data_IF_070116308137
#
_entry.id   IF_070116308137
#
_cell.length_a   1.000
_cell.length_b   1.000
_cell.length_c   1.000
_cell.angle_alpha   90.00
_cell.angle_beta   90.00
_cell.angle_gamma   90.00
#
_symmetry.space_group_name_H-M   'P 1'
#
loop_
_entity.id
_entity.type
_entity.pdbx_description
1 polymer ?
#
# COMPACT_ATOMS: atom_id res chain seq x y z
N UNK A 1 -19.35 33.39 -6.95
CA UNK A 1 -18.04 32.74 -6.99
C UNK A 1 -17.97 31.50 -6.73
N UNK A 2 -18.75 30.55 -7.47
CA UNK A 2 -18.29 29.08 -7.02
C UNK A 2 -17.05 28.15 -7.08
N UNK A 3 -16.51 28.12 -6.33
CA UNK A 3 -15.32 27.27 -6.21
C UNK A 3 -15.96 26.02 -6.34
N UNK A 4 -16.01 24.62 -7.31
CA UNK A 4 -16.18 23.42 -7.66
C UNK A 4 -14.92 23.33 -7.38
N UNK A 5 -14.89 22.69 -5.84
CA UNK A 5 -13.35 22.44 -5.22
C UNK A 5 -13.85 20.53 -6.34
N UNK A 6 -13.78 19.91 -7.20
CA UNK A 6 -13.57 19.03 -7.82
C UNK A 6 -13.17 17.71 -6.67
N UNK A 7 -14.18 17.28 -6.26
CA UNK A 7 -13.81 16.77 -5.19
C UNK A 7 -13.46 15.20 -5.80
N UNK A 8 -12.20 15.05 -5.91
CA UNK A 8 -12.01 13.39 -6.65
C UNK A 8 -12.81 12.25 -5.55
N UNK A 9 -13.88 11.39 -5.34
CA UNK A 9 -14.00 10.64 -4.85
C UNK A 9 -13.26 9.69 -5.16
N UNK A 10 -11.81 9.03 -4.24
CA UNK A 10 -11.64 8.14 -4.57
C UNK A 10 -12.05 7.03 -4.57
N UNK A 11 -11.86 6.03 -5.41
CA UNK A 11 -13.01 4.35 -5.40
C UNK A 11 -11.76 3.54 -4.92
N UNK A 12 -12.26 2.68 -3.72
CA UNK A 12 -11.32 1.49 -3.13
C UNK A 12 -11.49 -0.02 -3.90
N UNK A 13 -12.35 -0.17 -4.44
CA UNK A 13 -12.91 -1.05 -5.48
C UNK A 13 -12.07 -2.01 -6.08
N UNK A 14 -10.79 -2.19 -6.13
CA UNK A 14 -9.96 -2.87 -6.68
C UNK A 14 -9.57 -4.74 -5.98
N UNK A 15 -9.95 -4.33 -4.77
CA UNK A 15 -10.05 -5.52 -3.73
C UNK A 15 -9.89 -5.65 -2.41
N UNK A 16 -9.62 -6.05 -1.44
CA UNK A 16 -8.82 -6.09 -0.37
C UNK A 16 -7.84 -6.67 0.20
N UNK A 17 -6.74 -6.06 1.18
CA UNK A 17 -5.48 -6.47 1.68
C UNK A 17 -5.69 -6.49 2.99
N UNK A 18 -4.73 -7.13 3.26
CA UNK A 18 -4.42 -7.34 5.14
C UNK A 18 -2.87 -6.82 5.23
N UNK A 19 -3.03 -6.52 5.97
CA UNK A 19 -1.75 -5.37 6.64
C UNK A 19 -1.38 -5.92 7.90
N UNK A 20 -0.10 -6.82 8.08
CA UNK A 20 0.54 -7.56 8.91
C UNK A 20 2.21 -6.46 9.98
N UNK A 21 1.91 -6.44 11.06
CA UNK A 21 2.96 -5.72 11.56
C UNK A 21 4.00 -6.59 12.50
N UNK A 22 5.12 -6.24 12.50
CA UNK A 22 5.96 -6.93 13.19
C UNK A 22 6.22 -6.55 14.94
N UNK A 23 5.91 -7.75 15.71
CA UNK A 23 5.81 -7.59 17.18
C UNK A 23 7.15 -7.43 17.68
N UNK A 24 7.01 -7.46 19.33
CA UNK A 24 8.43 -7.31 20.05
C UNK A 24 8.96 -8.62 19.99
N UNK A 25 8.45 -9.44 19.33
CA UNK A 25 8.75 -10.61 19.37
C UNK A 25 9.69 -11.22 17.76
N UNK A 26 9.43 -10.34 17.08
CA UNK A 26 9.81 -10.37 15.37
C UNK A 26 8.98 -11.73 14.69
N UNK A 27 7.77 -11.40 14.84
CA UNK A 27 7.07 -12.23 14.46
C UNK A 27 5.86 -11.19 13.90
N UNK A 28 5.35 -11.50 12.72
CA UNK A 28 4.32 -10.54 11.81
C UNK A 28 2.78 -10.83 12.60
N UNK A 29 2.10 -10.01 13.07
CA UNK A 29 0.94 -10.19 13.52
C UNK A 29 0.10 -9.40 12.89
N UNK A 30 -1.06 -10.15 12.69
CA UNK A 30 -2.35 -8.84 11.67
C UNK A 30 -2.62 -7.80 12.24
N UNK A 31 -2.37 -6.77 11.52
CA UNK A 31 -2.67 -5.07 12.42
C UNK A 31 -3.89 -4.92 11.49
N UNK A 32 -4.37 -4.96 10.59
CA UNK A 32 -5.68 -4.57 9.76
C UNK A 32 -5.84 -5.96 8.81
N UNK A 33 -6.79 -6.90 9.14
CA UNK A 33 -7.37 -7.92 8.54
C UNK A 33 -8.10 -7.80 7.17
N UNK A 34 -8.62 -6.67 6.69
CA UNK A 34 -9.48 -5.92 5.84
C UNK A 34 -9.35 -4.73 5.29
N UNK A 35 -8.26 -4.09 4.46
CA UNK A 35 -8.31 -2.79 4.47
C UNK A 35 -8.64 -3.00 2.40
N UNK A 36 -10.06 -2.27 1.93
CA UNK A 36 -9.92 -1.96 0.64
C UNK A 36 -9.22 -1.24 -0.33
N UNK A 37 -8.62 -1.34 -0.86
CA UNK A 37 -7.65 -0.56 -2.19
C UNK A 37 -8.16 -0.19 -3.44
N UNK A 38 -7.63 0.54 -4.04
CA UNK A 38 -7.29 0.61 -5.47
C UNK A 38 -5.92 0.92 -6.19
N UNK A 39 -6.14 0.07 -6.95
CA UNK A 39 -4.46 -0.23 -7.99
C UNK A 39 -4.23 1.52 -8.58
N UNK A 40 -2.57 1.56 -8.44
CA UNK A 40 -2.01 3.03 -9.41
C UNK A 40 -1.73 2.41 -10.51
N UNK A 41 -2.24 2.82 -11.46
CA UNK A 41 -1.31 2.23 -12.87
C UNK A 41 -0.26 3.17 -12.11
N UNK A 42 0.83 2.45 -12.63
CA UNK A 42 2.03 3.15 -12.48
C UNK A 42 2.45 3.28 -14.05
N UNK A 43 2.40 4.38 -14.28
CA UNK A 43 2.97 4.61 -15.48
C UNK A 43 4.43 4.10 -16.04
N UNK A 44 4.44 4.10 -17.14
CA UNK A 44 5.98 3.25 -17.65
C UNK A 44 6.85 3.99 -17.21
N UNK A 45 7.28 5.21 -17.37
CA UNK A 45 8.29 5.72 -16.60
C UNK A 45 8.66 5.46 -14.86
N UNK A 46 7.40 5.49 -13.97
CA UNK A 46 8.67 5.15 -13.07
C UNK A 46 9.00 3.46 -13.26
N UNK A 47 8.69 3.20 -13.13
CA UNK A 47 9.01 1.54 -13.86
C UNK A 47 10.68 1.49 -14.23
N UNK A 48 10.97 2.29 -14.84
CA UNK A 48 12.35 2.69 -15.35
C UNK A 48 13.29 3.37 -14.29
N UNK A 49 12.83 4.23 -13.65
CA UNK A 49 13.79 4.96 -12.61
C UNK A 49 13.66 4.12 -11.47
N UNK A 50 12.53 3.31 -10.66
CA UNK A 50 12.87 1.74 -9.71
C UNK A 50 13.61 0.77 -10.16
N UNK A 51 14.25 1.13 -11.73
CA UNK A 51 15.59 -0.01 -12.27
C UNK A 51 17.15 0.56 -11.94
N UNK A 52 16.79 1.89 -11.88
CA UNK A 52 18.66 2.35 -11.16
C UNK A 52 18.83 2.35 -9.75
N UNK A 53 17.77 1.89 -8.90
CA UNK A 53 17.69 1.91 -7.36
C UNK A 53 17.19 0.44 -7.47
N UNK A 54 18.15 -0.62 -6.88
CA UNK A 54 17.67 -1.92 -6.50
C UNK A 54 16.66 -2.31 -5.80
N UNK A 55 15.20 -1.48 -6.03
CA UNK A 55 14.39 -1.87 -5.47
C UNK A 55 13.24 -2.10 -6.75
N UNK A 56 13.16 -3.34 -7.27
CA UNK A 56 12.13 -3.47 -7.92
C UNK A 56 10.18 -2.68 -7.21
N UNK A 57 9.42 -1.96 -7.54
CA UNK A 57 8.43 -2.09 -7.13
C UNK A 57 7.54 -2.59 -8.00
N UNK A 58 7.10 -3.48 -7.70
CA UNK A 58 5.99 -4.11 -8.30
C UNK A 58 3.80 -3.71 -8.79
N UNK A 59 3.78 -3.06 -7.46
CA UNK A 59 2.45 -2.99 -7.16
C UNK A 59 2.53 -1.58 -6.85
N UNK A 60 1.48 -0.33 -7.05
CA UNK A 60 1.34 0.61 -5.61
C UNK A 60 0.01 0.58 -6.02
N UNK A 61 -0.32 0.62 -4.47
CA UNK A 61 -1.85 0.64 -4.32
C UNK A 61 -2.11 1.59 -3.25
N UNK A 62 -3.16 2.48 -3.10
CA UNK A 62 -4.17 3.51 -2.69
C UNK A 62 -5.32 2.82 -1.48
N UNK A 63 -4.88 3.39 -0.50
CA UNK A 63 -5.63 2.43 0.87
C UNK A 63 -6.79 4.23 1.16
N UNK A 64 -7.74 3.78 2.22
CA UNK A 64 -8.10 4.76 3.26
C UNK A 64 -6.81 5.02 4.11
N UNK A 65 -7.13 6.54 4.52
CA UNK A 65 -6.04 6.77 5.70
C UNK A 65 -5.95 5.58 6.65
N UNK A 66 -5.05 4.88 6.98
CA UNK A 66 -4.41 3.88 7.93
C UNK A 66 -3.35 4.78 8.40
N UNK A 67 -3.41 5.33 9.53
CA UNK A 67 -2.35 5.86 10.20
C UNK A 67 -1.14 5.48 10.68
N UNK A 68 -0.90 4.10 10.91
CA UNK A 68 -0.36 3.38 10.88
C UNK A 68 0.04 2.38 10.14
N UNK A 69 0.69 2.59 9.34
CA UNK A 69 1.31 1.24 8.05
C UNK A 69 2.76 2.23 7.86
N UNK A 70 3.54 1.86 8.44
CA UNK A 70 4.90 1.73 7.85
C UNK A 70 5.62 1.02 6.95
N UNK A 71 7.41 1.12 6.29
CA UNK A 71 8.10 0.25 5.65
C UNK A 71 8.32 -1.05 5.96
N UNK A 72 7.94 -1.51 7.47
CA UNK A 72 8.56 -2.43 7.67
C UNK A 72 7.14 -3.46 8.02
N UNK A 73 6.01 -3.01 7.55
CA UNK A 73 4.77 -3.48 7.23
C UNK A 73 4.78 -4.75 6.33
N UNK A 74 3.99 -5.30 6.28
CA UNK A 74 3.95 -6.54 4.93
C UNK A 74 2.56 -6.76 4.91
N UNK A 75 2.25 -6.44 3.30
CA UNK A 75 0.23 -6.70 2.91
C UNK A 75 0.60 -7.56 1.99
N UNK A 76 -0.78 -8.63 1.94
CA UNK A 76 -1.43 -9.46 1.82
C UNK A 76 -1.48 -8.78 0.78
N UNK A 77 -2.32 -9.66 -0.56
CA UNK A 77 -3.83 -9.52 -1.59
C UNK A 77 -3.12 -10.77 -2.17
N UNK A 78 -4.43 -11.03 -2.16
CA UNK A 78 -4.80 -12.08 -2.67
C UNK A 78 -3.74 -13.61 -1.98
N UNK A 79 -3.00 -14.28 -2.49
CA UNK A 79 -2.19 -15.58 -2.21
C UNK A 79 -0.69 -14.53 -2.34
N UNK A 80 -0.55 -13.50 -2.58
CA UNK A 80 1.10 -12.82 -3.02
C UNK A 80 1.14 -12.04 -1.88
N UNK A 81 2.11 -11.77 -0.93
CA UNK A 81 3.17 -10.67 0.14
C UNK A 81 3.68 -9.99 -0.94
N UNK A 82 3.88 -8.60 -0.10
CA UNK A 82 4.36 -7.88 -0.56
C UNK A 82 4.76 -7.13 0.79
N UNK A 83 6.48 -6.48 0.54
CA UNK A 83 6.94 -5.51 1.06
C UNK A 83 6.44 -3.93 1.20
N UNK A 84 6.54 -3.08 1.74
CA UNK A 84 6.12 -1.66 1.92
C UNK A 84 7.60 -1.28 1.50
N UNK A 85 7.63 -0.80 0.44
CA UNK A 85 8.87 0.30 -0.08
C UNK A 85 8.97 1.46 0.59
N UNK A 86 7.52 2.08 0.31
CA UNK A 86 7.00 3.36 0.81
C UNK A 86 6.24 3.29 0.63
N UNK A 87 5.58 4.43 2.29
CA UNK A 87 4.67 5.21 2.16
C UNK A 87 4.48 6.85 1.87
N UNK A 88 3.65 6.98 1.19
CA UNK A 88 3.19 8.58 0.79
C UNK A 88 1.53 8.73 1.46
N UNK A 89 1.36 9.56 2.09
CA UNK A 89 0.35 10.14 2.57
C UNK A 89 -0.10 11.25 1.85
N UNK A 90 -1.24 11.17 1.57
CA UNK A 90 -2.05 12.22 0.35
C UNK A 90 -3.02 12.71 1.44
N UNK A 91 -2.71 13.93 1.20
CA UNK A 91 -3.90 14.78 2.38
C UNK A 91 -4.39 16.27 1.59
N UNK A 92 -4.73 15.92 0.36
CA UNK A 92 -5.58 16.41 -0.86
C UNK A 92 -6.69 16.23 -0.93
N UNK A 93 -6.68 14.91 -0.74
CA UNK A 93 -8.04 13.95 -1.05
C UNK A 93 -9.29 13.82 0.37
N UNK A 94 -10.75 13.55 0.42
CA UNK A 94 -11.19 13.55 1.29
C UNK A 94 -11.91 11.91 1.37
N UNK A 95 -12.16 11.31 2.04
CA UNK A 95 -11.19 11.12 3.46
C UNK A 95 -10.01 11.25 2.71
N UNK A 96 -8.67 11.18 3.64
CA UNK A 96 -7.48 11.28 3.60
C UNK A 96 -6.96 10.10 2.90
N UNK A 97 -5.91 10.42 2.40
CA UNK A 97 -5.18 8.31 1.72
C UNK A 97 -4.03 8.27 1.10
N UNK A 98 -3.70 7.12 1.54
CA UNK A 98 -1.96 6.42 1.54
C UNK A 98 -2.07 5.66 0.46
N UNK A 99 -0.73 6.17 -0.21
CA UNK A 99 -0.25 5.28 -1.51
C UNK A 99 0.59 4.52 -1.01
N UNK A 100 0.78 3.19 -1.21
CA UNK A 100 1.93 2.02 -0.67
C UNK A 100 2.20 1.70 -2.14
N UNK A 101 3.77 1.97 -2.30
CA UNK A 101 4.64 1.63 -3.15
C UNK A 101 5.24 -0.19 -2.47
N UNK A 102 4.80 -1.15 -3.16
CA UNK A 102 4.93 -2.36 -3.01
C UNK A 102 5.99 -3.38 -3.71
N UNK A 103 6.74 -4.06 -3.10
CA UNK A 103 7.53 -5.20 -3.85
C UNK A 103 7.23 -6.55 -3.39
N UNK A 104 7.16 -6.93 -4.40
CA UNK A 104 6.30 -8.48 -4.09
C UNK A 104 7.84 -9.70 -4.08
N UNK A 105 7.76 -10.26 -2.51
CA UNK A 105 8.28 -10.64 -1.76
C UNK A 105 8.62 -12.23 -2.87
N UNK A 106 9.74 -13.05 -3.23
CA UNK A 106 10.26 -13.68 -3.95
C UNK A 106 9.82 -14.73 -2.84
N UNK A 107 10.32 -14.65 -1.41
CA UNK A 107 10.03 -15.88 -0.23
C UNK A 107 8.96 -15.26 0.49
N UNK A 108 7.90 -16.23 0.82
CA UNK A 108 6.80 -15.90 1.61
C UNK A 108 7.39 -16.03 3.40
N UNK A 109 7.06 -14.84 4.17
CA UNK A 109 7.32 -14.90 5.70
C UNK A 109 6.31 -15.79 6.15
N UNK A 110 6.67 -15.91 7.62
CA UNK A 110 5.62 -16.30 8.28
C UNK A 110 4.70 -15.81 9.30
N UNK A 111 3.60 -15.72 9.15
CA UNK A 111 2.38 -15.01 9.57
C UNK A 111 1.68 -15.87 10.56
N UNK A 112 1.86 -15.11 11.66
CA UNK A 112 0.69 -15.31 12.77
C UNK A 112 -0.51 -14.77 12.77
N UNK A 113 -1.74 -15.31 13.07
CA UNK A 113 -2.81 -15.40 13.13
C UNK A 113 -3.14 -15.00 14.47
#
# INVERSE_FOLDING_TARGET
>A
MQMKQNQQFETFNDGVCAVFALNNQEKYQCKFPYIRFAKRIIGSKRFFEAAQVNQMINLVIRIPFAADINTDNIVIIGEKQYKVIQVQNINTTRPNTTDLSLQQLSRLVALEA
#
